data_IF_568750435513
#
_entry.id   IF_568750435513
#
_cell.length_a   1.000
_cell.length_b   1.000
_cell.length_c   1.000
_cell.angle_alpha   90.00
_cell.angle_beta   90.00
_cell.angle_gamma   90.00
#
_symmetry.space_group_name_H-M   'P 1'
#
loop_
_entity.id
_entity.type
_entity.pdbx_description
1 polymer ?
#
# COMPACT_ATOMS: atom_id res chain seq x y z
N UNK A 1 3.67 21.74 0.77
CA UNK A 1 3.84 20.98 2.26
C UNK A 1 4.64 22.07 2.75
N UNK A 2 4.39 22.56 3.97
CA UNK A 2 4.88 23.91 4.76
C UNK A 2 5.64 22.73 6.15
N UNK A 3 6.82 22.81 6.01
CA UNK A 3 7.69 22.46 6.91
C UNK A 3 7.10 23.27 8.00
N UNK A 4 6.73 22.69 9.52
CA UNK A 4 6.47 23.72 10.82
C UNK A 4 7.32 23.83 11.20
N UNK A 5 7.48 25.50 11.90
CA UNK A 5 8.67 25.96 12.03
C UNK A 5 9.18 25.83 13.32
N UNK A 6 9.06 24.29 13.80
CA UNK A 6 9.87 23.59 15.18
C UNK A 6 10.48 22.74 14.46
N UNK A 7 10.37 22.71 13.08
CA UNK A 7 11.49 21.36 12.70
C UNK A 7 12.21 22.41 11.80
N UNK A 8 12.29 23.38 11.55
CA UNK A 8 13.38 24.13 11.36
C UNK A 8 14.06 24.93 12.54
N UNK A 9 14.08 24.92 13.72
CA UNK A 9 14.57 25.58 14.87
C UNK A 9 15.39 24.09 15.25
N UNK A 10 14.72 22.66 15.34
CA UNK A 10 15.68 21.75 15.60
C UNK A 10 16.59 21.52 14.60
N UNK A 11 16.42 21.81 13.54
CA UNK A 11 17.29 21.30 12.22
C UNK A 11 18.58 22.56 12.59
N UNK A 12 17.82 23.51 12.84
CA UNK A 12 19.14 25.04 12.53
C UNK A 12 20.08 24.41 14.03
N UNK A 13 19.24 24.03 15.03
CA UNK A 13 19.93 23.39 16.94
C UNK A 13 21.00 22.57 16.72
N UNK A 14 20.53 21.32 15.76
CA UNK A 14 21.71 20.01 15.31
C UNK A 14 23.08 20.64 14.38
N UNK A 15 22.48 21.78 13.79
CA UNK A 15 23.76 22.14 12.41
C UNK A 15 24.34 23.20 13.30
N UNK A 16 24.22 24.14 14.06
CA UNK A 16 24.58 24.69 15.03
C UNK A 16 25.32 23.66 16.03
N UNK A 17 25.16 22.51 16.95
CA UNK A 17 25.56 21.71 17.71
C UNK A 17 26.87 21.02 16.86
N UNK A 18 26.82 21.03 15.55
CA UNK A 18 27.69 20.40 14.56
C UNK A 18 28.80 21.25 14.21
N UNK A 19 28.27 22.48 14.03
CA UNK A 19 29.49 23.56 13.87
C UNK A 19 30.37 23.74 15.09
N UNK A 20 29.54 23.59 16.33
CA UNK A 20 30.31 23.67 17.36
C UNK A 20 31.41 22.97 18.02
N UNK A 21 31.38 21.48 17.25
CA UNK A 21 32.16 20.49 17.23
C UNK A 21 32.78 20.17 16.97
N UNK A 22 33.67 21.12 16.30
CA UNK A 22 34.76 21.42 14.97
C UNK A 22 36.11 20.16 15.65
N UNK A 23 36.27 20.07 17.08
CA UNK A 23 37.51 19.04 17.46
C UNK A 23 37.05 17.54 16.81
N UNK A 24 36.02 17.11 16.64
CA UNK A 24 35.66 15.77 16.79
C UNK A 24 35.40 15.36 15.08
N UNK A 25 35.61 16.90 14.07
CA UNK A 25 35.61 16.84 12.61
C UNK A 25 37.35 16.64 12.35
N UNK A 26 38.27 16.89 13.50
CA UNK A 26 39.49 17.61 12.84
C UNK A 26 40.13 16.02 13.54
N UNK A 27 40.01 15.36 14.25
CA UNK A 27 39.90 14.03 14.64
C UNK A 27 39.76 12.98 13.67
N UNK A 28 38.39 12.96 13.30
CA UNK A 28 38.22 12.21 11.75
C UNK A 28 38.81 12.26 10.84
N UNK A 29 39.31 13.81 10.46
CA UNK A 29 40.53 14.34 9.44
C UNK A 29 41.73 13.65 9.38
N UNK A 30 41.78 13.91 10.89
CA UNK A 30 43.62 13.51 11.10
C UNK A 30 43.75 12.18 10.88
N UNK A 31 42.92 10.96 11.15
CA UNK A 31 42.79 9.58 10.89
C UNK A 31 43.09 9.00 9.22
N UNK A 32 42.44 10.23 8.53
CA UNK A 32 42.27 9.97 6.97
C UNK A 32 44.09 11.00 6.13
N UNK A 33 44.69 11.34 6.77
CA UNK A 33 45.71 11.93 6.54
C UNK A 33 47.02 11.45 7.54
N UNK A 34 46.70 10.37 8.06
CA UNK A 34 47.92 9.65 8.80
C UNK A 34 47.35 8.54 9.23
N UNK A 35 47.10 7.35 7.94
CA UNK A 35 46.71 6.60 8.01
C UNK A 35 47.61 5.51 9.20
N UNK A 36 47.74 4.73 10.27
CA UNK A 36 48.06 3.85 11.00
C UNK A 36 49.38 3.45 10.02
N UNK A 37 50.57 3.31 10.49
CA UNK A 37 51.93 2.27 10.16
C UNK A 37 51.27 1.16 9.94
N UNK A 38 51.71 0.90 8.75
CA UNK A 38 51.38 -0.58 8.53
C UNK A 38 52.40 -1.52 9.33
N UNK A 39 51.98 -2.94 10.19
CA UNK A 39 52.45 -2.92 11.56
C UNK A 39 53.94 -3.90 10.62
N UNK A 40 54.74 -3.60 11.67
CA UNK A 40 56.10 -4.46 11.09
C UNK A 40 55.88 -5.79 10.95
N UNK A 41 56.64 -6.83 10.29
CA UNK A 41 56.33 -7.91 9.88
C UNK A 41 57.16 -8.52 10.60
N UNK A 42 56.42 -9.09 12.03
CA UNK A 42 57.55 -10.08 12.66
C UNK A 42 56.47 -10.61 14.16
N UNK A 43 56.37 -11.63 14.34
CA UNK A 43 55.99 -12.48 15.49
C UNK A 43 54.40 -12.60 15.68
N UNK A 44 53.65 -13.43 13.99
CA UNK A 44 52.08 -14.16 13.95
C UNK A 44 52.76 -15.28 14.88
N UNK A 45 52.00 -15.62 15.94
CA UNK A 45 51.93 -16.98 16.65
C UNK A 45 51.07 -17.78 15.79
N UNK A 46 51.42 -18.63 15.26
CA UNK A 46 50.96 -19.68 14.49
C UNK A 46 49.75 -20.38 14.85
N UNK A 47 48.80 -19.86 14.72
CA UNK A 47 47.12 -20.64 15.09
C UNK A 47 46.97 -21.78 13.49
N UNK A 48 46.08 -22.25 13.70
CA UNK A 48 45.93 -23.36 13.65
C UNK A 48 45.66 -22.86 11.30
N UNK A 49 46.60 -23.34 10.45
CA UNK A 49 45.87 -22.89 9.34
C UNK A 49 44.25 -22.84 9.07
N UNK A 50 43.73 -22.17 9.00
CA UNK A 50 41.94 -21.82 8.36
C UNK A 50 42.72 -21.72 6.60
N UNK A 51 42.75 -22.53 5.93
CA UNK A 51 42.98 -22.75 4.35
C UNK A 51 41.99 -21.50 4.23
N UNK A 52 42.68 -20.33 3.14
CA UNK A 52 41.98 -19.22 2.70
C UNK A 52 40.47 -19.93 1.70
N UNK A 53 39.31 -19.97 1.66
CA UNK A 53 38.45 -20.17 1.14
C UNK A 53 38.54 -19.58 -0.53
N UNK A 54 38.65 -20.73 -1.47
CA UNK A 54 38.54 -20.35 -2.63
C UNK A 54 37.99 -18.80 -3.07
N UNK A 55 38.53 -18.24 -3.50
CA UNK A 55 37.68 -16.83 -3.56
C UNK A 55 35.99 -17.06 -4.58
N UNK A 56 35.96 -17.72 -4.90
CA UNK A 56 34.64 -18.07 -5.47
C UNK A 56 33.21 -18.72 -3.97
N UNK A 57 33.83 -19.19 -3.37
CA UNK A 57 33.44 -19.46 -2.15
C UNK A 57 32.90 -18.30 -1.00
N UNK A 58 33.63 -17.61 -0.96
CA UNK A 58 33.80 -16.08 -0.11
C UNK A 58 32.81 -15.03 -0.82
N UNK A 59 33.44 -14.99 -1.96
CA UNK A 59 31.96 -14.13 -2.65
C UNK A 59 30.45 -14.77 -3.02
N UNK A 60 30.15 -15.82 -2.58
CA UNK A 60 28.67 -16.80 -2.43
C UNK A 60 28.25 -16.51 -1.29
N UNK A 61 29.18 -16.30 -0.02
CA UNK A 61 29.13 -16.22 1.23
C UNK A 61 29.03 -14.49 1.56
N UNK A 62 29.37 -14.00 1.04
CA UNK A 62 29.37 -11.84 0.93
C UNK A 62 27.89 -11.92 -0.16
N UNK A 63 27.59 -12.78 -1.06
CA UNK A 63 26.39 -12.39 -1.40
C UNK A 63 25.45 -12.76 -0.63
N UNK A 64 25.15 -13.93 -0.11
CA UNK A 64 24.55 -14.76 0.49
C UNK A 64 23.67 -13.59 2.03
N UNK A 65 25.26 -13.21 2.78
CA UNK A 65 25.13 -12.16 3.74
C UNK A 65 24.38 -10.81 3.57
N UNK A 66 24.82 -10.25 2.24
CA UNK A 66 23.95 -9.54 1.50
C UNK A 66 22.96 -9.17 1.07
N UNK A 67 22.07 -10.63 0.41
CA UNK A 67 20.78 -10.97 0.71
C UNK A 67 19.82 -11.35 1.67
N UNK A 68 20.49 -12.04 3.03
CA UNK A 68 20.06 -12.17 4.05
C UNK A 68 19.38 -10.56 4.77
N UNK A 69 20.73 -9.45 4.73
CA UNK A 69 20.63 -8.48 5.37
C UNK A 69 19.54 -7.36 4.57
N UNK A 70 19.39 -8.02 3.01
CA UNK A 70 18.07 -7.19 2.24
C UNK A 70 17.00 -7.87 2.69
N UNK A 71 16.78 -8.89 3.28
CA UNK A 71 15.39 -9.49 3.50
C UNK A 71 15.66 -9.34 4.80
N UNK A 72 16.16 -9.06 5.71
CA UNK A 72 15.23 -8.45 7.01
C UNK A 72 15.44 -6.81 6.65
N UNK A 73 16.02 -6.62 6.19
CA UNK A 73 15.59 -4.73 6.11
C UNK A 73 14.51 -4.38 5.48
N UNK A 74 13.91 -5.42 4.34
CA UNK A 74 12.34 -5.30 3.78
C UNK A 74 11.35 -5.96 5.02
N UNK A 75 11.79 -6.93 5.64
CA UNK A 75 10.71 -7.67 6.79
C UNK A 75 10.87 -6.38 7.83
N UNK A 76 11.79 -5.33 7.64
CA UNK A 76 11.56 -4.66 9.16
C UNK A 76 10.91 -3.42 8.26
N UNK A 77 10.62 -3.44 7.05
CA UNK A 77 9.93 -2.03 6.64
C UNK A 77 8.09 -2.74 6.01
N UNK A 78 8.02 -3.92 6.71
CA UNK A 78 6.52 -4.29 6.98
C UNK A 78 5.61 -4.21 7.28
N UNK A 79 4.03 -3.99 7.44
CA UNK A 79 3.40 -2.90 8.27
C UNK A 79 3.49 -3.85 9.97
N UNK A 80 3.48 -4.89 9.65
CA UNK A 80 3.60 -5.42 10.96
C UNK A 80 4.73 -5.23 11.99
N UNK A 81 5.88 -5.38 11.41
CA UNK A 81 7.10 -4.68 12.15
C UNK A 81 6.77 -3.19 12.74
N UNK A 82 6.12 -2.30 11.59
CA UNK A 82 6.35 -1.41 11.95
C UNK A 82 5.22 -0.28 13.40
N UNK A 83 3.95 -1.18 13.09
CA UNK A 83 2.90 -1.54 13.87
C UNK A 83 3.45 -2.27 14.84
N UNK A 84 4.35 -2.86 15.66
CA UNK A 84 4.62 -3.34 16.42
C UNK A 84 5.59 -2.66 17.35
N UNK A 85 6.82 -2.19 16.19
CA UNK A 85 8.02 -0.75 16.78
C UNK A 85 6.98 0.33 17.74
N UNK A 86 6.01 0.91 16.87
CA UNK A 86 5.21 2.01 17.20
C UNK A 86 4.38 1.80 18.38
N UNK A 87 3.78 0.83 18.33
CA UNK A 87 3.33 0.10 20.03
C UNK A 87 4.15 0.23 21.07
N UNK A 88 5.26 -0.34 20.67
CA UNK A 88 6.48 -0.85 21.84
C UNK A 88 7.00 1.25 22.51
N UNK A 89 6.91 1.89 21.33
CA UNK A 89 7.17 3.29 21.41
C UNK A 89 6.16 3.94 22.66
N UNK A 90 4.98 3.80 21.64
CA UNK A 90 3.53 4.37 22.61
C UNK A 90 3.28 3.70 23.68
N UNK A 91 3.84 2.50 24.03
CA UNK A 91 3.94 1.70 25.33
C UNK A 91 4.55 2.80 26.41
N UNK A 92 5.97 3.24 26.16
CA UNK A 92 6.81 3.29 26.76
C UNK A 92 6.52 4.87 27.16
N UNK A 93 5.75 5.64 25.90
CA UNK A 93 5.10 6.75 26.52
C UNK A 93 4.33 6.93 27.40
N UNK A 94 3.58 5.78 27.56
CA UNK A 94 2.29 5.74 28.47
C UNK A 94 2.90 5.30 29.47
N UNK A 95 3.50 4.59 29.88
CA UNK A 95 4.37 4.24 31.16
C UNK A 95 4.95 5.44 31.76
N UNK A 96 6.07 6.41 30.87
CA UNK A 96 6.33 7.13 31.28
C UNK A 96 5.14 8.93 31.79
N UNK A 97 4.14 8.25 31.18
CA UNK A 97 3.29 9.49 31.76
C UNK A 97 2.17 8.93 33.02
N UNK A 98 2.54 7.34 33.40
CA UNK A 98 1.92 7.43 34.56
C UNK A 98 2.53 6.29 35.51
N UNK A 99 4.15 7.05 35.98
CA UNK A 99 4.95 6.72 36.96
C UNK A 99 4.38 7.53 38.07
N UNK A 100 3.39 8.38 38.31
CA UNK A 100 2.75 8.77 39.27
C UNK A 100 1.61 7.69 39.94
N UNK A 101 1.22 6.85 39.30
CA UNK A 101 0.04 6.21 39.56
C UNK A 101 0.74 4.86 40.35
N UNK A 102 -0.19 4.60 41.52
CA UNK A 102 -0.14 3.34 42.02
C UNK A 102 -0.35 1.82 41.42
N UNK A 103 0.97 0.91 41.48
CA UNK A 103 0.70 -0.45 40.97
C UNK A 103 -0.27 -0.72 40.74
N UNK A 104 -1.15 -0.23 41.81
CA UNK A 104 -2.35 -1.68 42.08
C UNK A 104 -3.61 -1.67 41.48
N UNK A 105 -3.49 -0.88 40.10
CA UNK A 105 -5.04 -1.05 39.42
C UNK A 105 -4.74 -1.02 37.80
N UNK A 106 -3.34 -1.93 37.56
CA UNK A 106 -3.20 -2.02 36.13
C UNK A 106 -2.87 -3.69 35.98
N UNK A 107 -3.89 -4.20 35.09
CA UNK A 107 -4.34 -5.95 34.41
C UNK A 107 -2.32 -5.26 34.01
N UNK A 108 -1.40 -6.87 33.79
CA UNK A 108 -0.18 -6.95 32.44
C UNK A 108 -0.30 -6.34 31.54
N UNK A 109 -1.46 -6.88 31.00
CA UNK A 109 -1.53 -6.39 29.39
C UNK A 109 -2.23 -4.93 28.84
N UNK A 110 -2.72 -4.25 29.98
CA UNK A 110 -3.48 -2.78 29.79
C UNK A 110 -2.43 -1.85 28.92
N UNK A 111 -1.54 -1.25 29.47
CA UNK A 111 -0.37 -0.46 28.63
C UNK A 111 -0.55 -0.83 27.05
N UNK A 112 -0.51 -2.72 27.01
CA UNK A 112 0.29 -2.76 25.34
C UNK A 112 -1.05 -2.59 24.96
N UNK A 113 -2.59 -3.00 25.70
CA UNK A 113 -3.68 -2.47 24.62
C UNK A 113 -4.38 -1.20 24.47
N UNK A 114 -4.17 -0.42 25.47
CA UNK A 114 -4.02 1.20 25.13
C UNK A 114 -2.97 1.69 23.81
N UNK A 115 -1.71 1.19 24.25
CA UNK A 115 -0.84 1.27 22.94
C UNK A 115 -1.45 1.04 21.69
N UNK A 116 -1.86 -0.09 21.89
CA UNK A 116 -2.02 -0.53 20.48
C UNK A 116 -3.68 0.10 20.14
N UNK A 117 -4.69 0.52 20.98
CA UNK A 117 -5.62 1.11 20.73
C UNK A 117 -5.06 2.93 19.96
N UNK A 118 -4.54 3.17 20.44
CA UNK A 118 -3.78 4.51 20.00
C UNK A 118 -3.20 4.34 18.68
N UNK A 119 -2.36 3.67 18.39
CA UNK A 119 -1.45 3.58 17.19
C UNK A 119 -2.21 3.08 16.07
N UNK A 120 -3.38 2.26 16.34
CA UNK A 120 -4.28 1.22 15.05
C UNK A 120 -5.12 2.96 14.94
N UNK A 121 -5.73 3.66 15.69
CA UNK A 121 -6.23 4.86 15.42
C UNK A 121 -5.73 6.11 14.45
N UNK A 122 -4.28 6.24 14.75
CA UNK A 122 -3.66 6.78 14.02
C UNK A 122 -3.32 6.47 12.49
N UNK A 123 -3.11 4.71 12.78
CA UNK A 123 -3.16 4.51 11.08
C UNK A 123 -4.43 4.04 10.54
N UNK A 124 -5.70 4.28 10.62
CA UNK A 124 -6.89 4.35 10.83
C UNK A 124 -6.87 6.09 9.74
N UNK A 125 -6.65 6.66 10.44
CA UNK A 125 -6.59 7.68 10.27
C UNK A 125 -5.67 8.28 9.15
N UNK A 126 -4.42 7.82 8.80
CA UNK A 126 -3.77 8.14 7.94
C UNK A 126 -4.35 7.29 6.68
N UNK A 127 -5.23 6.35 6.67
CA UNK A 127 -5.90 5.33 5.59
C UNK A 127 -4.73 4.54 5.73
N UNK A 128 -4.07 3.86 6.39
CA UNK A 128 -2.84 2.71 6.26
C UNK A 128 -3.49 1.20 6.60
N UNK A 129 -4.39 1.61 7.98
CA UNK A 129 -5.07 0.43 8.27
C UNK A 129 -6.15 -0.08 7.24
N UNK A 130 -5.75 -1.69 6.81
CA UNK A 130 -6.67 -2.45 6.17
C UNK A 130 -7.76 -2.33 6.75
N UNK A 131 -8.84 -2.73 6.49
CA UNK A 131 -10.05 -3.33 6.99
C UNK A 131 -10.27 -4.93 7.20
N UNK A 132 -9.41 -5.50 6.60
CA UNK A 132 -8.91 -6.96 6.76
C UNK A 132 -8.30 -7.34 7.75
N UNK A 133 -7.46 -6.25 8.28
CA UNK A 133 -6.46 -6.48 9.70
C UNK A 133 -7.61 -6.58 11.08
N UNK A 134 -8.02 -7.84 12.00
CA UNK A 134 -8.56 -7.73 12.51
C UNK A 134 -8.07 -7.25 14.15
N UNK A 135 -7.00 -7.86 14.73
CA UNK A 135 -6.09 -6.79 15.99
C UNK A 135 -5.04 -6.46 15.48
N UNK A 136 -4.10 -6.90 14.68
CA UNK A 136 -3.40 -6.64 14.50
C UNK A 136 -2.56 -6.29 12.90
N UNK A 137 -1.79 -5.60 12.35
CA UNK A 137 -1.51 -5.28 11.39
C UNK A 137 -0.71 -6.37 10.30
N UNK A 138 -1.30 -6.72 9.38
CA UNK A 138 -0.62 -7.70 8.45
C UNK A 138 0.61 -7.89 7.80
N UNK A 139 1.45 -8.69 7.16
CA UNK A 139 2.70 -8.48 6.49
C UNK A 139 2.83 -7.68 5.54
N UNK A 140 1.61 -7.22 4.45
CA UNK A 140 1.56 -6.65 3.14
C UNK A 140 0.78 -5.22 3.51
N UNK A 141 1.33 -4.20 2.73
CA UNK A 141 0.77 -2.95 3.23
C UNK A 141 -0.51 -3.08 2.51
N UNK A 142 -1.44 -1.85 3.05
CA UNK A 142 -2.72 -2.23 2.64
C UNK A 142 -2.71 -1.70 0.86
N UNK A 143 -1.79 -0.81 -0.02
CA UNK A 143 -1.73 -0.25 -0.95
C UNK A 143 -1.17 -1.08 -2.02
N UNK A 144 -0.07 -2.78 -1.45
CA UNK A 144 0.77 -3.33 -2.10
C UNK A 144 -0.18 -4.42 -2.34
N UNK A 145 -1.59 -4.67 -1.86
CA UNK A 145 -2.49 -5.50 -1.59
C UNK A 145 -3.18 -4.95 -3.36
N UNK A 146 -3.35 -4.02 -3.17
CA UNK A 146 -3.95 -3.79 -4.75
C UNK A 146 -3.25 -3.85 -5.76
N UNK A 147 -2.05 -3.95 -5.40
CA UNK A 147 -1.09 -3.84 -6.75
C UNK A 147 -1.26 -5.29 -7.12
N UNK A 148 -0.62 -6.26 -6.09
CA UNK A 148 -0.69 -7.69 -6.46
C UNK A 148 -1.82 -7.96 -7.30
N UNK A 149 -3.38 -8.12 -6.38
CA UNK A 149 -4.14 -8.24 -7.44
C UNK A 149 -4.52 -7.86 -8.53
N UNK A 150 -3.96 -6.46 -8.87
CA UNK A 150 -3.71 -5.58 -10.24
C UNK A 150 -2.64 -6.50 -11.17
N UNK A 151 -1.78 -6.95 -10.35
CA UNK A 151 -0.37 -7.58 -11.10
C UNK A 151 -0.61 -8.66 -11.37
N UNK A 152 -1.76 -9.41 -11.10
CA UNK A 152 -2.71 -10.95 -11.24
C UNK A 152 -3.64 -10.44 -12.51
N UNK A 153 -4.20 -9.46 -13.00
CA UNK A 153 -5.18 -9.09 -14.01
C UNK A 153 -4.51 -9.51 -15.09
N UNK A 154 -5.20 -9.52 -16.64
CA UNK A 154 -5.07 -9.93 -17.31
C UNK A 154 -3.93 -8.76 -18.00
N UNK A 155 -4.72 -7.51 -17.78
CA UNK A 155 -3.83 -6.35 -18.12
C UNK A 155 -2.27 -6.25 -17.81
N UNK A 156 -1.99 -5.95 -16.85
CA UNK A 156 -1.00 -5.87 -16.02
C UNK A 156 0.05 -6.96 -16.54
N UNK A 157 -0.60 -8.31 -16.50
CA UNK A 157 0.30 -9.44 -16.84
C UNK A 157 0.83 -9.60 -18.31
N UNK A 158 0.17 -8.56 -19.19
CA UNK A 158 0.18 -8.27 -20.46
C UNK A 158 1.37 -7.57 -20.96
N UNK A 159 0.96 -6.16 -19.83
CA UNK A 159 2.00 -5.19 -20.51
C UNK A 159 3.33 -5.81 -19.59
N UNK A 160 3.68 -6.32 -18.55
CA UNK A 160 5.09 -6.90 -18.31
C UNK A 160 5.45 -7.84 -19.09
N UNK A 161 4.32 -9.03 -19.76
CA UNK A 161 4.86 -9.85 -20.85
C UNK A 161 5.63 -8.91 -22.42
N UNK A 162 4.63 -7.85 -22.51
CA UNK A 162 5.35 -7.39 -23.72
C UNK A 162 6.15 -6.48 -23.02
N UNK A 163 6.75 -5.88 -22.36
CA UNK A 163 7.55 -5.11 -21.69
C UNK A 163 9.23 -5.93 -22.04
N UNK A 164 9.22 -7.07 -21.36
CA UNK A 164 10.07 -8.19 -21.49
C UNK A 164 10.08 -9.11 -22.99
N UNK A 165 9.03 -8.77 -24.02
CA UNK A 165 9.42 -9.20 -25.35
C UNK A 165 9.92 -7.96 -26.18
N UNK A 166 9.74 -7.46 -25.42
CA UNK A 166 10.37 -5.81 -26.64
C UNK A 166 11.57 -6.04 -25.77
N UNK A 167 12.34 -6.05 -24.92
CA UNK A 167 13.58 -5.99 -24.37
C UNK A 167 14.37 -7.67 -25.20
N UNK A 168 13.46 -8.59 -25.64
CA UNK A 168 14.13 -9.56 -25.95
C UNK A 168 14.48 -9.91 -27.64
N UNK A 169 13.65 -8.73 -28.42
CA UNK A 169 13.68 -8.45 -29.38
C UNK A 169 14.60 -7.30 -29.79
N UNK A 170 14.57 -6.39 -28.50
CA UNK A 170 16.11 -5.38 -29.27
C UNK A 170 17.48 -5.78 -28.75
N UNK A 171 17.41 -7.53 -27.99
CA UNK A 171 18.75 -8.18 -28.09
C UNK A 171 18.83 -8.93 -28.67
N UNK A 172 17.86 -9.60 -29.49
CA UNK A 172 17.91 -10.82 -30.43
C UNK A 172 18.66 -9.66 -32.07
N UNK A 173 18.19 -8.41 -32.20
CA UNK A 173 18.54 -7.45 -33.25
C UNK A 173 18.81 -6.53 -33.05
N UNK A 174 20.15 -6.37 -33.01
CA UNK A 174 21.19 -5.50 -32.99
C UNK A 174 20.80 -3.96 -33.95
N UNK A 175 20.33 -4.16 -34.80
CA UNK A 175 20.14 -3.11 -35.79
C UNK A 175 18.62 -2.86 -35.18
N UNK A 176 17.55 -1.37 -35.24
CA UNK A 176 16.91 -0.80 -34.59
C UNK A 176 15.85 -1.01 -35.65
N UNK A 177 15.03 -2.07 -35.79
CA UNK A 177 14.04 -2.35 -36.51
C UNK A 177 12.97 -1.78 -36.53
N UNK A 178 12.37 -0.53 -37.24
CA UNK A 178 11.31 -0.08 -37.05
C UNK A 178 10.15 -0.99 -36.72
N UNK A 179 8.90 -0.38 -35.60
CA UNK A 179 7.81 -1.71 -35.29
C UNK A 179 8.57 -2.68 -34.23
N UNK A 180 9.14 -2.40 -33.36
CA UNK A 180 9.95 -3.36 -32.38
C UNK A 180 8.30 -3.57 -31.64
N UNK A 181 7.50 -2.32 -31.09
CA UNK A 181 6.39 -2.61 -30.54
C UNK A 181 5.11 -3.54 -30.66
N UNK A 182 5.14 -3.21 -32.18
CA UNK A 182 3.77 -4.02 -32.60
C UNK A 182 4.63 -5.43 -32.93
N UNK A 183 5.67 -5.78 -33.45
CA UNK A 183 6.31 -7.09 -33.37
C UNK A 183 6.08 -7.86 -31.49
N UNK A 184 6.49 -6.84 -30.57
CA UNK A 184 6.30 -7.35 -29.16
C UNK A 184 5.19 -7.82 -28.80
N UNK A 185 4.00 -6.96 -29.61
CA UNK A 185 2.53 -6.72 -28.67
C UNK A 185 2.06 -8.03 -29.74
N UNK A 186 2.44 -8.87 -31.26
CA UNK A 186 1.59 -9.86 -31.64
C UNK A 186 2.13 -11.27 -31.43
N UNK A 187 3.87 -11.15 -30.91
CA UNK A 187 4.52 -12.39 -30.13
C UNK A 187 3.30 -12.30 -29.02
N UNK A 188 3.05 -11.37 -27.93
CA UNK A 188 2.75 -11.64 -26.88
C UNK A 188 1.09 -12.59 -27.06
N UNK A 189 0.83 -11.17 -27.85
CA UNK A 189 -1.14 -11.31 -28.09
C UNK A 189 -1.14 -12.89 -28.73
N UNK A 190 -0.72 -13.69 -29.61
CA UNK A 190 -0.15 -14.91 -30.29
C UNK A 190 0.18 -15.78 -29.13
N UNK A 191 0.84 -15.60 -28.40
CA UNK A 191 1.33 -16.89 -27.10
C UNK A 191 0.05 -16.74 -26.35
N UNK A 192 -0.70 -15.53 -26.03
CA UNK A 192 -1.45 -15.33 -25.17
C UNK A 192 -3.08 -16.35 -25.69
N UNK A 193 -3.03 -16.30 -27.01
CA UNK A 193 -4.58 -16.80 -27.75
C UNK A 193 -4.12 -18.59 -27.80
N UNK A 194 -3.14 -18.88 -27.77
CA UNK A 194 -2.59 -20.28 -27.98
C UNK A 194 -2.46 -21.02 -26.43
N UNK A 195 -2.26 -20.33 -25.55
CA UNK A 195 -2.61 -20.58 -24.13
C UNK A 195 -4.33 -20.75 -23.94
N UNK A 196 -5.07 -19.60 -24.27
CA UNK A 196 -6.46 -20.16 -24.32
C UNK A 196 -6.73 -18.67 -23.27
N UNK A 197 -5.48 -18.03 -22.86
CA UNK A 197 -6.12 -16.67 -21.90
C UNK A 197 -6.12 -15.43 -22.53
N UNK A 198 -6.02 -15.32 -24.24
CA UNK A 198 -6.87 -14.10 -24.51
C UNK A 198 -8.24 -14.18 -24.93
N UNK A 199 -9.17 -13.30 -24.39
CA UNK A 199 -10.44 -13.38 -24.91
C UNK A 199 -11.22 -12.35 -25.87
N UNK A 200 -11.42 -12.59 -26.77
CA UNK A 200 -11.77 -11.92 -28.33
C UNK A 200 -12.71 -10.88 -28.03
N UNK A 201 -13.28 -11.02 -26.96
CA UNK A 201 -13.81 -9.59 -26.67
C UNK A 201 -13.29 -8.84 -26.16
N UNK A 202 -11.71 -9.20 -25.99
CA UNK A 202 -11.08 -7.51 -25.56
C UNK A 202 -10.86 -6.91 -26.72
N UNK A 203 -10.59 -7.28 -27.99
CA UNK A 203 -10.44 -6.93 -28.77
C UNK A 203 -8.77 -6.65 -29.04
N UNK A 204 -8.64 -5.68 -28.60
CA UNK A 204 -6.61 -4.94 -29.19
C UNK A 204 -6.08 -4.79 -27.68
N UNK A 205 -6.74 -4.57 -26.65
CA UNK A 205 -5.50 -5.10 -25.46
C UNK A 205 -6.91 -5.67 -24.53
N UNK A 206 -6.03 -6.69 -23.46
CA UNK A 206 -6.52 -6.92 -22.59
C UNK A 206 -7.08 -6.49 -21.27
N UNK A 207 -8.74 -6.74 -21.53
CA UNK A 207 -9.68 -6.07 -19.96
C UNK A 207 -8.23 -6.61 -18.58
N UNK A 208 -9.53 -5.94 -17.69
CA UNK A 208 -9.06 -5.90 -16.09
C UNK A 208 -9.54 -6.93 -15.38
N UNK A 209 -10.17 -8.29 -16.29
CA UNK A 209 -11.12 -9.47 -15.70
C UNK A 209 -10.47 -10.56 -16.14
N UNK A 210 -10.55 -11.66 -15.82
CA UNK A 210 -10.24 -13.20 -16.47
C UNK A 210 -11.06 -13.75 -16.77
N UNK A 211 -11.18 -14.60 -18.12
CA UNK A 211 -12.11 -15.05 -18.83
C UNK A 211 -13.04 -15.52 -17.73
N UNK A 212 -12.87 -16.50 -16.62
CA UNK A 212 -12.92 -17.49 -15.63
C UNK A 212 -13.70 -16.46 -14.55
N UNK A 213 -13.55 -15.01 -14.48
CA UNK A 213 -14.36 -14.80 -13.38
C UNK A 213 -15.30 -14.06 -13.97
N UNK A 214 -16.15 -14.37 -15.56
CA UNK A 214 -17.07 -13.83 -15.56
C UNK A 214 -18.14 -15.02 -15.94
N UNK A 215 -18.12 -16.28 -15.38
CA UNK A 215 -18.77 -16.97 -14.90
C UNK A 215 -19.75 -16.84 -14.25
N UNK A 216 -20.76 -16.90 -14.98
CA UNK A 216 -22.45 -16.98 -14.15
C UNK A 216 -22.46 -17.78 -13.16
N UNK A 217 -22.48 -16.67 -11.99
CA UNK A 217 -22.95 -17.88 -10.63
C UNK A 217 -24.22 -18.80 -10.70
N UNK A 218 -23.13 -19.86 -11.15
CA UNK A 218 -24.39 -21.28 -11.44
C UNK A 218 -25.43 -21.89 -10.05
N UNK A 219 -25.84 -20.59 -9.13
CA UNK A 219 -26.83 -20.63 -8.12
C UNK A 219 -28.06 -20.28 -8.33
N UNK A 220 -28.24 -19.59 -9.29
CA UNK A 220 -29.80 -19.04 -9.64
C UNK A 220 -29.92 -19.94 -10.74
N UNK A 221 -30.89 -20.61 -10.46
CA UNK A 221 -31.68 -21.53 -11.59
C UNK A 221 -32.47 -20.19 -12.39
N UNK A 222 -32.62 -21.01 -13.72
CA UNK A 222 -33.07 -20.24 -14.62
C UNK A 222 -34.62 -19.84 -13.77
N UNK A 223 -35.11 -18.10 -13.81
CA UNK A 223 -36.43 -17.75 -13.51
C UNK A 223 -37.18 -17.93 -14.55
N UNK A 224 -38.08 -19.44 -14.62
CA UNK A 224 -38.83 -19.47 -15.75
C UNK A 224 -39.74 -18.37 -16.11
N UNK A 225 -39.77 -18.59 -17.64
CA UNK A 225 -40.33 -17.86 -18.97
C UNK A 225 -41.58 -17.77 -18.11
N UNK A 226 -42.38 -15.94 -17.53
CA UNK A 226 -43.54 -15.89 -17.54
C UNK A 226 -44.06 -15.61 -18.61
N UNK A 227 -45.34 -16.46 -19.26
CA UNK A 227 -46.33 -16.65 -20.11
C UNK A 227 -47.01 -15.46 -20.29
N UNK A 228 -46.89 -14.72 -21.43
CA UNK A 228 -47.74 -13.95 -21.89
C UNK A 228 -48.29 -14.14 -22.88
N UNK A 229 -49.97 -14.62 -22.80
CA UNK A 229 -50.64 -15.48 -24.14
C UNK A 229 -50.94 -14.05 -24.86
N UNK A 230 -51.10 -14.32 -25.99
CA UNK A 230 -51.90 -13.01 -26.53
C UNK A 230 -51.48 -12.36 -27.38
N UNK A 231 -51.43 -12.67 -29.09
CA UNK A 231 -52.42 -12.62 -30.35
C UNK A 231 -51.87 -13.37 -31.65
N UNK A 232 -52.68 -14.02 -31.83
CA UNK A 232 -53.07 -14.70 -33.36
C UNK A 232 -53.84 -13.77 -33.83
N UNK A 233 -54.00 -12.98 -34.93
CA UNK A 233 -54.69 -13.30 -36.03
C UNK A 233 -53.70 -12.28 -37.22
N UNK A 234 -53.27 -13.20 -38.56
CA UNK A 234 -53.87 -13.99 -39.45
C UNK A 234 -53.82 -13.49 -41.07
N UNK A 235 -53.57 -14.64 -41.50
CA UNK A 235 -53.80 -14.18 -42.92
C UNK A 235 -52.88 -13.41 -43.71
N UNK A 236 -52.70 -14.15 -44.89
CA UNK A 236 -52.14 -13.95 -46.39
C UNK A 236 -50.47 -13.48 -46.75
N UNK A 237 -49.74 -13.54 -47.76
CA UNK A 237 -50.16 -14.83 -48.59
C UNK A 237 -49.24 -14.50 -50.15
N UNK A 238 -48.44 -15.71 -50.47
CA UNK A 238 -47.98 -15.17 -51.83
C UNK A 238 -46.51 -15.36 -52.31
N UNK A 239 -45.52 -16.39 -52.48
CA UNK A 239 -45.26 -16.50 -54.05
C UNK A 239 -43.88 -15.86 -54.43
N UNK A 240 -42.59 -16.44 -54.18
CA UNK A 240 -42.41 -17.23 -55.13
C UNK A 240 -41.43 -16.83 -56.14
N UNK A 241 -40.70 -16.97 -56.93
CA UNK A 241 -39.31 -16.45 -57.79
C UNK A 241 -38.08 -16.39 -57.33
N UNK A 242 -37.08 -16.59 -56.91
CA UNK A 242 -36.10 -17.45 -58.08
C UNK A 242 -35.44 -16.22 -59.26
N UNK A 243 -34.02 -16.34 -58.98
CA UNK A 243 -32.97 -15.40 -60.10
C UNK A 243 -31.96 -14.82 -59.66
N UNK A 244 -30.36 -15.69 -59.34
CA UNK A 244 -29.77 -15.63 -59.80
C UNK A 244 -29.05 -13.72 -60.54
N UNK A 245 -27.58 -14.16 -59.83
CA UNK A 245 -26.62 -13.30 -61.34
C UNK A 245 -25.79 -12.03 -60.17
N UNK A 246 -24.20 -12.33 -60.18
CA UNK A 246 -23.25 -11.70 -60.54
C UNK A 246 -23.61 -10.30 -60.63
N UNK A 247 -23.01 -9.31 -60.39
CA UNK A 247 -21.95 -8.34 -61.15
C UNK A 247 -21.11 -7.51 -60.39
N UNK A 248 -19.98 -7.30 -60.57
CA UNK A 248 -19.02 -5.94 -60.05
C UNK A 248 -19.11 -5.09 -60.17
N UNK A 249 -17.58 -4.74 -58.55
CA UNK A 249 -17.39 -3.45 -59.11
C UNK A 249 -18.12 -1.87 -59.18
N UNK A 250 -17.59 -1.05 -58.11
CA UNK A 250 -16.96 0.32 -57.88
C UNK A 250 -16.78 0.76 -56.97
N UNK A 251 -15.76 1.53 -56.67
CA UNK A 251 -15.67 2.37 -55.54
C UNK A 251 -15.49 3.85 -56.15
N UNK A 252 -14.58 5.03 -55.74
CA UNK A 252 -15.22 5.75 -54.57
C UNK A 252 -15.76 6.90 -54.90
N UNK A 253 -16.78 7.51 -53.85
CA UNK A 253 -16.46 9.24 -53.84
C UNK A 253 -16.49 9.97 -52.42
N UNK A 254 -15.25 10.77 -52.40
CA UNK A 254 -15.11 11.58 -51.39
C UNK A 254 -15.92 12.14 -51.42
N UNK A 255 -16.76 13.03 -49.98
CA UNK A 255 -16.70 13.97 -49.50
C UNK A 255 -17.19 14.52 -48.20
N UNK A 256 -16.41 15.42 -47.83
CA UNK A 256 -17.10 16.86 -46.97
C UNK A 256 -17.08 16.33 -44.85
N UNK A 257 -15.94 16.93 -44.78
CA UNK A 257 -16.09 17.87 -43.53
C UNK A 257 -17.45 18.47 -43.44
N UNK A 258 -18.42 18.57 -42.17
CA UNK A 258 -18.65 19.34 -41.16
C UNK A 258 -18.62 19.31 -40.06
N UNK A 259 -17.88 19.99 -38.66
CA UNK A 259 -17.96 21.25 -38.65
C UNK A 259 -19.66 21.94 -37.83
N UNK A 260 -19.26 21.42 -36.80
CA UNK A 260 -20.20 22.04 -35.61
C UNK A 260 -19.87 21.64 -34.11
N UNK A 261 -19.21 22.46 -33.22
CA UNK A 261 -19.61 23.28 -32.82
C UNK A 261 -20.75 23.17 -31.59
N UNK A 262 -20.12 23.55 -30.08
CA UNK A 262 -20.81 23.97 -29.25
C UNK A 262 -22.12 23.32 -28.37
N UNK A 263 -21.94 23.11 -27.01
CA UNK A 263 -22.63 23.44 -26.23
C UNK A 263 -22.28 22.45 -24.70
N UNK A 264 -21.43 23.41 -23.84
CA UNK A 264 -21.77 23.99 -23.08
C UNK A 264 -23.49 24.33 -22.58
N UNK A 265 -22.76 23.39 -20.94
CA UNK A 265 -24.05 22.83 -20.04
C UNK A 265 -23.37 22.81 -18.62
N UNK A 266 -22.70 23.78 -17.96
CA UNK A 266 -22.75 23.57 -16.38
C UNK A 266 -23.85 23.50 -15.67
N UNK A 267 -24.38 22.47 -14.82
CA UNK A 267 -24.70 22.69 -13.74
C UNK A 267 -24.04 21.52 -13.05
N UNK A 268 -23.40 21.90 -11.75
CA UNK A 268 -24.23 22.73 -10.02
C UNK A 268 -25.50 22.33 -9.75
N UNK A 269 -24.94 21.32 -8.92
CA UNK A 269 -26.26 21.26 -7.30
C UNK A 269 -25.71 20.17 -6.69
N UNK A 270 -25.28 20.51 -5.70
CA UNK A 270 -25.54 20.35 -4.38
C UNK A 270 -25.51 18.67 -3.47
N UNK A 271 -24.83 18.79 -2.51
CA UNK A 271 -24.54 17.91 -1.71
C UNK A 271 -25.67 17.66 -0.65
N UNK A 272 -25.82 16.73 -0.14
CA UNK A 272 -27.09 16.31 1.33
C UNK A 272 -25.92 16.38 2.71
N UNK A 273 -26.11 17.64 3.32
CA UNK A 273 -26.03 17.08 4.86
C UNK A 273 -27.13 16.31 5.06
N UNK A 274 -27.01 14.95 5.62
CA UNK A 274 -27.70 14.55 6.89
C UNK A 274 -26.79 14.03 8.00
N UNK A 275 -26.34 15.09 8.67
CA UNK A 275 -27.76 15.41 10.19
C UNK A 275 -27.50 13.86 11.30
N UNK A 276 -26.61 14.12 12.61
CA UNK A 276 -26.49 13.17 13.45
C UNK A 276 -27.89 12.83 14.20
N UNK A 277 -27.91 11.85 14.64
CA UNK A 277 -28.97 11.48 15.94
C UNK A 277 -28.54 10.89 17.04
N UNK A 278 -27.86 11.44 17.95
CA UNK A 278 -28.12 11.07 19.26
C UNK A 278 -29.50 10.05 19.14
N UNK A 279 -29.59 8.93 20.01
CA UNK A 279 -30.37 8.60 20.95
C UNK A 279 -30.03 7.84 22.44
N UNK A 280 -30.13 8.61 23.23
CA UNK A 280 -29.53 8.09 24.70
C UNK A 280 -30.82 7.31 25.33
N UNK A 281 -31.18 6.62 26.19
CA UNK A 281 -32.08 6.01 27.04
C UNK A 281 -32.10 4.82 26.89
N UNK A 282 -32.03 4.19 28.70
CA UNK A 282 -32.85 3.23 29.37
C UNK A 282 -33.13 1.69 28.88
N UNK A 283 -33.13 0.99 29.70
CA UNK A 283 -32.75 0.80 31.44
C UNK A 283 -32.90 -0.59 31.48
N UNK A 284 -32.41 -1.27 32.78
CA UNK A 284 -32.68 -2.26 33.41
C UNK A 284 -32.32 -3.57 33.48
N UNK A 285 -31.95 -4.38 34.13
CA UNK A 285 -31.33 -4.15 35.10
C UNK A 285 -30.94 -5.27 36.30
N UNK A 286 -30.66 -5.12 37.74
CA UNK A 286 -30.44 -6.14 38.54
C UNK A 286 -29.11 -7.30 38.96
N UNK A 287 -28.94 -7.05 40.26
CA UNK A 287 -28.69 -6.76 41.59
C UNK A 287 -27.43 -7.03 42.12
N UNK A 288 -26.94 -6.80 43.29
CA UNK A 288 -25.48 -7.41 44.06
C UNK A 288 -24.67 -6.25 44.35
N UNK A 289 -25.21 -5.03 45.52
CA UNK A 289 -25.15 -5.19 46.97
C UNK A 289 -23.74 -5.79 47.39
N UNK A 290 -22.90 -4.95 47.90
CA UNK A 290 -22.55 -4.90 49.01
C UNK A 290 -21.02 -3.76 49.46
N UNK A 291 -21.19 -3.42 50.43
CA UNK A 291 -20.11 -3.28 51.58
C UNK A 291 -19.70 -1.71 51.01
N UNK A 292 -20.26 -0.33 51.59
CA UNK A 292 -20.15 -0.09 53.14
C UNK A 292 -18.58 0.95 52.99
N UNK A 293 -18.82 2.51 53.04
CA UNK A 293 -18.55 3.58 54.24
C UNK A 293 -17.10 3.17 54.57
N UNK A 294 -16.36 4.31 54.27
CA UNK A 294 -15.04 4.78 54.88
C UNK A 294 -14.56 6.31 53.98
N UNK A 295 -15.48 7.21 55.05
CA UNK A 295 -14.36 8.86 55.48
C UNK A 295 -14.34 9.53 54.45
N UNK A 296 -14.80 10.36 54.39
CA UNK A 296 -14.78 11.97 54.01
C UNK A 296 -13.82 12.69 55.52
N UNK A 297 -12.86 13.54 55.36
CA UNK A 297 -11.94 13.94 56.05
C UNK A 297 -11.70 15.17 55.26
N UNK A 298 -11.85 15.86 55.68
CA UNK A 298 -12.15 17.99 55.42
C UNK A 298 -10.41 17.80 55.56
N UNK A 299 -9.64 18.81 54.89
CA UNK A 299 -8.78 19.73 55.13
C UNK A 299 -8.23 20.87 54.03
N UNK A 300 -9.52 22.17 54.14
CA UNK A 300 -8.37 22.64 53.21
C UNK A 300 -7.30 24.07 53.53
N UNK A 301 -6.49 24.07 52.62
CA UNK A 301 -4.85 24.92 52.96
C UNK A 301 -5.45 26.22 52.15
N UNK A 302 -5.89 27.43 52.68
CA UNK A 302 -6.01 28.53 52.77
C UNK A 302 -4.70 29.47 52.39
N UNK A 303 -4.64 29.37 51.11
CA UNK A 303 -3.44 30.84 50.63
C UNK A 303 -3.34 31.96 51.70
N UNK A 304 -2.14 32.16 51.97
CA UNK A 304 -1.81 33.93 53.17
C UNK A 304 -0.66 34.17 52.52
N UNK A 305 -0.79 34.97 51.46
CA UNK A 305 -0.02 35.87 50.59
C UNK A 305 0.08 37.23 51.78
N UNK A 306 1.48 37.00 52.11
CA UNK A 306 2.21 38.03 52.67
C UNK A 306 2.89 39.06 51.67
N UNK A 307 2.14 40.20 52.18
CA UNK A 307 3.07 41.42 51.15
C UNK A 307 2.85 42.54 52.61
N UNK A 308 3.95 42.73 52.63
CA UNK A 308 5.15 43.73 53.15
C UNK A 308 6.29 43.93 52.48
N UNK A 309 6.69 45.19 52.31
CA UNK A 309 6.02 47.03 52.63
C UNK A 309 7.43 47.14 52.56
N UNK A 310 8.46 47.95 52.42
CA UNK A 310 9.53 48.60 52.28
C UNK A 310 8.90 50.13 52.41
N UNK A 311 9.14 50.63 53.68
CA UNK A 311 9.46 52.16 53.53
C UNK A 311 11.36 52.35 54.03
#
# INVERSE_FOLDING_TARGET
MALRSRDIERISAVLQSLANDGHRLNGEREWFENPPEPSPPGIATRGPSLTPLPPDEQEKMDHATRMFQLTERASLARPFHQFRHEVLLEQHRIWRAEEDKPLNTMTPNYRQDEARKVVKARWIEQGIWSRRWKTEAGDTWKHESKKEFAASRPFYRFSYELERERHALLAEEAEIVPDINTRAYNRVKQRWIEIGYWNEAWGVLPGMSWLYEDLPDNNNPPVAASLSQGNETGEKGGRAAESTAARRNKPPAKKRAKGLATQDRGEQRQSPRLVAREASHRARGKTGQASSNVTKKLVNNKAKRVRSGGQ
#
